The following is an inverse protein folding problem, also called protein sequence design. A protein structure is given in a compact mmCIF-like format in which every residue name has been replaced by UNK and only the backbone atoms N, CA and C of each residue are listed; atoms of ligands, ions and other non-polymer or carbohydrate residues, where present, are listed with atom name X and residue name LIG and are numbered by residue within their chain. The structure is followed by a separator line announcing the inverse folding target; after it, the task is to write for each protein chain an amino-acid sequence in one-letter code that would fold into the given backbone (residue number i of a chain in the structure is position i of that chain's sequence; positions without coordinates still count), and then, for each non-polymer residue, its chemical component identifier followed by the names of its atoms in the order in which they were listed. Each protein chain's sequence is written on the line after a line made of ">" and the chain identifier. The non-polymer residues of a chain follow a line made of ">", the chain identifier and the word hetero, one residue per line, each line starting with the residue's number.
data_IF_211439359394
#
_entry.id   IF_211439359394
#
_cell.length_a   1.000
_cell.length_b   1.000
_cell.length_c   1.000
_cell.angle_alpha   90.00
_cell.angle_beta   90.00
_cell.angle_gamma   90.00
#
_symmetry.space_group_name_H-M   'P 1'
#
loop_
_entity.id
_entity.type
_entity.pdbx_description
1 polymer ?
#
# COMPACT_ATOMS: atom_id res chain seq x y z
N UNK A 1 9.48 26.92 -0.17
CA UNK A 1 10.18 26.61 -0.90
C UNK A 1 10.12 24.97 -0.86
N UNK A 2 10.33 24.46 -2.34
CA UNK A 2 10.33 22.64 -2.06
C UNK A 2 11.61 22.42 -1.64
N UNK A 3 11.65 21.32 -0.78
CA UNK A 3 12.91 20.51 -0.28
C UNK A 3 13.33 19.94 -1.74
N UNK A 4 14.44 20.18 -1.92
CA UNK A 4 14.92 19.74 -3.38
C UNK A 4 15.15 18.00 -3.25
N UNK A 5 14.79 17.53 -1.89
CA UNK A 5 15.34 15.71 -1.67
C UNK A 5 13.21 14.99 -2.00
N UNK A 6 12.63 15.69 -1.87
CA UNK A 6 10.96 15.48 -2.34
C UNK A 6 10.75 15.29 -3.64
N UNK A 7 11.48 15.34 -4.74
CA UNK A 7 10.81 15.46 -5.93
C UNK A 7 10.67 14.34 -6.24
N UNK A 8 9.73 13.79 -7.18
CA UNK A 8 9.09 12.93 -7.66
C UNK A 8 10.39 12.39 -8.84
N UNK A 9 10.89 11.05 -8.37
CA UNK A 9 12.06 10.55 -9.14
C UNK A 9 11.09 9.74 -10.54
N UNK A 10 11.32 9.92 -11.61
CA UNK A 10 10.64 9.08 -12.92
C UNK A 10 11.32 8.15 -13.47
N UNK A 11 10.77 7.07 -13.53
CA UNK A 11 11.27 5.55 -14.17
C UNK A 11 12.77 5.82 -14.62
N UNK A 12 12.15 6.77 -15.55
CA UNK A 12 13.67 6.66 -16.46
C UNK A 12 15.30 7.33 -15.39
N UNK A 13 14.89 7.91 -14.86
CA UNK A 13 16.09 8.39 -13.77
C UNK A 13 16.49 6.89 -13.16
N UNK A 14 15.62 6.32 -12.80
CA UNK A 14 15.80 5.11 -11.93
C UNK A 14 16.52 4.12 -12.27
N UNK A 15 15.99 3.48 -13.72
CA UNK A 15 17.23 2.89 -14.82
C UNK A 15 18.60 2.98 -14.66
N UNK A 16 19.12 4.59 -14.19
CA UNK A 16 20.08 4.48 -14.61
C UNK A 16 21.29 5.30 -13.45
N UNK A 17 20.58 4.94 -12.10
CA UNK A 17 20.91 5.08 -11.07
C UNK A 17 20.96 3.62 -9.90
N UNK A 18 21.54 3.94 -8.52
CA UNK A 18 21.37 2.80 -7.55
C UNK A 18 20.20 2.78 -6.86
N UNK A 19 19.10 3.99 -7.14
CA UNK A 19 18.16 4.57 -6.19
C UNK A 19 17.24 3.29 -6.49
N UNK A 20 16.78 2.97 -5.10
CA UNK A 20 15.33 1.89 -5.25
C UNK A 20 13.45 2.60 -5.08
N UNK A 21 14.28 3.84 -5.14
CA UNK A 21 12.61 4.45 -4.28
C UNK A 21 11.88 6.05 -5.36
N UNK A 22 11.45 5.86 -5.72
CA UNK A 22 10.56 7.40 -6.29
C UNK A 22 10.69 8.68 -5.61
N UNK A 23 10.89 8.64 -4.11
CA UNK A 23 11.02 9.94 -3.46
C UNK A 23 11.79 9.99 -2.36
N UNK A 24 12.42 10.34 -1.53
CA UNK A 24 13.44 10.46 -0.65
C UNK A 24 12.60 10.40 1.09
N UNK A 25 13.14 9.31 1.30
CA UNK A 25 12.05 8.94 2.34
C UNK A 25 10.81 7.79 2.35
N UNK A 26 10.99 7.17 0.73
CA UNK A 26 9.93 6.04 0.61
C UNK A 26 10.63 5.18 0.38
N UNK A 27 10.01 3.61 0.43
CA UNK A 27 10.63 2.71 0.42
C UNK A 27 10.82 2.06 -1.16
N UNK A 28 9.73 2.17 -1.56
CA UNK A 28 9.78 1.99 -3.55
C UNK A 28 8.79 3.26 -3.90
N UNK A 29 7.52 3.17 -3.51
CA UNK A 29 6.80 4.25 -4.65
C UNK A 29 5.91 4.95 -3.83
N UNK A 30 4.96 5.90 -3.83
CA UNK A 30 4.01 6.91 -3.48
C UNK A 30 2.77 5.98 -3.43
N UNK A 31 2.35 5.55 -2.77
CA UNK A 31 1.13 4.82 -2.43
C UNK A 31 0.01 5.10 -3.28
N UNK A 32 -0.49 7.06 -3.61
CA UNK A 32 -1.42 8.15 -4.22
C UNK A 32 -0.90 7.39 -5.66
N UNK A 33 0.44 7.07 -5.95
CA UNK A 33 0.52 7.11 -7.73
C UNK A 33 1.84 8.48 -7.61
N UNK A 34 2.21 8.42 -8.91
CA UNK A 34 3.52 9.09 -9.01
C UNK A 34 2.57 10.78 -8.91
N UNK A 35 3.36 11.72 -8.27
CA UNK A 35 3.03 13.21 -7.84
C UNK A 35 1.59 13.06 -7.33
N UNK A 36 1.28 12.05 -6.71
CA UNK A 36 -0.31 12.25 -6.10
C UNK A 36 -1.45 12.34 -7.03
N UNK A 37 -1.29 11.21 -8.23
CA UNK A 37 -1.77 11.30 -9.36
C UNK A 37 -3.72 10.96 -8.87
N UNK A 38 -3.09 9.98 -8.01
CA UNK A 38 -4.87 9.03 -8.16
C UNK A 38 -4.71 7.70 -9.42
N UNK A 39 -3.89 8.14 -9.97
CA UNK A 39 -4.44 7.07 -11.45
C UNK A 39 -3.51 5.93 -11.32
N UNK A 40 -4.28 4.52 -11.19
CA UNK A 40 -3.77 3.24 -10.64
C UNK A 40 -2.86 2.79 -12.31
N UNK A 41 -2.73 3.24 -13.30
CA UNK A 41 -1.36 2.65 -14.58
C UNK A 41 -0.36 3.39 -14.32
N UNK A 42 -0.40 4.82 -13.61
CA UNK A 42 0.61 5.79 -13.80
C UNK A 42 1.74 5.04 -13.03
N UNK A 43 1.30 4.51 -12.11
CA UNK A 43 2.38 3.68 -11.03
C UNK A 43 3.47 2.57 -11.66
N UNK A 44 2.58 2.00 -12.43
CA UNK A 44 3.27 0.76 -13.17
C UNK A 44 4.55 0.96 -13.35
N UNK A 45 4.91 1.89 -14.34
CA UNK A 45 6.43 1.86 -14.58
C UNK A 45 6.96 2.26 -13.09
N UNK A 46 7.04 2.80 -12.57
CA UNK A 46 7.49 3.23 -11.34
C UNK A 46 7.87 2.04 -10.11
N UNK A 47 6.69 1.61 -10.49
CA UNK A 47 6.86 -0.25 -9.29
C UNK A 47 7.99 -0.66 -10.35
N UNK A 48 7.64 -1.65 -11.50
CA UNK A 48 8.47 -1.98 -12.26
C UNK A 48 10.17 -1.36 -11.79
N UNK A 49 10.59 -0.33 -11.88
CA UNK A 49 11.79 0.26 -12.17
C UNK A 49 12.40 0.27 -10.82
N UNK A 50 11.49 0.19 -9.81
CA UNK A 50 11.74 0.34 -8.07
C UNK A 50 12.27 -1.23 -7.61
N UNK A 51 11.08 -1.62 -8.05
CA UNK A 51 11.38 -3.08 -7.82
C UNK A 51 12.48 -3.91 -8.46
N UNK A 52 12.35 -3.55 -9.43
CA UNK A 52 13.76 -4.36 -10.24
C UNK A 52 15.19 -4.09 -9.71
N UNK A 53 15.02 -2.61 -9.08
CA UNK A 53 16.52 -1.68 -8.79
C UNK A 53 16.42 -2.82 -7.55
N UNK A 54 15.67 -3.14 -6.79
CA UNK A 54 15.74 -4.13 -5.36
C UNK A 54 16.06 -5.73 -6.00
N UNK A 55 15.83 -6.32 -7.20
CA UNK A 55 16.36 -7.38 -7.22
C UNK A 55 14.96 -8.35 -7.61
N UNK A 56 13.50 -7.71 -7.72
CA UNK A 56 12.73 -8.55 -8.15
C UNK A 56 12.40 -8.08 -9.54
N UNK A 57 11.50 -9.87 -10.19
CA UNK A 57 11.12 -9.29 -11.17
C UNK A 57 9.10 -8.74 -11.01
N UNK A 58 8.57 -9.13 -12.39
CA UNK A 58 7.26 -8.79 -11.86
C UNK A 58 6.50 -9.53 -11.45
N UNK A 59 6.68 -11.21 -11.24
CA UNK A 59 5.97 -12.20 -10.74
C UNK A 59 6.16 -12.43 -9.29
N UNK A 60 7.42 -11.96 -9.07
CA UNK A 60 7.91 -11.48 -7.03
C UNK A 60 7.23 -9.92 -7.09
N UNK A 61 7.66 -9.12 -8.07
CA UNK A 61 6.24 -7.70 -7.30
C UNK A 61 5.26 -8.18 -6.66
N UNK A 62 4.60 -8.94 -8.05
CA UNK A 62 3.34 -8.88 -7.49
C UNK A 62 2.74 -9.87 -6.48
N UNK A 63 3.66 -11.23 -6.25
CA UNK A 63 3.61 -12.01 -5.56
C UNK A 63 3.95 -10.83 -3.87
N UNK A 64 5.28 -10.39 -3.77
CA UNK A 64 5.40 -9.33 -2.50
C UNK A 64 4.07 -8.72 -2.24
N UNK A 65 3.56 -7.52 -3.10
CA UNK A 65 2.47 -6.43 -2.72
C UNK A 65 1.34 -7.25 -2.75
N UNK A 66 0.78 -8.42 -3.31
CA UNK A 66 -0.43 -9.02 -2.49
C UNK A 66 -0.36 -9.92 -1.30
N UNK A 67 0.47 -10.65 -1.25
CA UNK A 67 0.91 -10.15 -0.41
C UNK A 67 0.97 -10.42 1.32
N UNK A 68 2.14 -9.30 0.64
CA UNK A 68 1.89 -8.22 2.04
C UNK A 68 0.86 -7.91 2.42
N UNK A 69 -0.28 -7.27 1.41
CA UNK A 69 -1.53 -7.15 1.00
C UNK A 69 -2.97 -8.11 1.91
N UNK A 70 -2.43 -8.99 1.55
CA UNK A 70 -3.50 -10.19 2.41
C UNK A 70 -3.67 -9.63 3.63
N UNK A 71 -2.52 -9.36 4.40
CA UNK A 71 -2.21 -8.78 6.12
C UNK A 71 -2.66 -7.67 6.27
N UNK A 72 -3.44 -7.31 7.60
CA UNK A 72 -3.45 -5.42 8.36
C UNK A 72 -3.84 -4.87 7.42
N UNK A 73 -3.75 -3.75 7.60
CA UNK A 73 -4.29 -2.60 7.54
C UNK A 73 -3.05 -0.90 7.72
N UNK A 74 -3.67 -0.22 6.80
CA UNK A 74 -2.72 0.70 6.67
C UNK A 74 -3.69 2.16 8.15
N UNK A 75 -2.98 2.81 8.55
CA UNK A 75 -3.44 3.90 9.29
C UNK A 75 -3.84 5.46 8.85
N UNK A 76 -4.58 5.78 9.21
CA UNK A 76 -5.27 7.34 8.74
C UNK A 76 -6.36 7.91 9.34
N UNK A 77 -6.51 7.79 10.86
CA UNK A 77 -7.79 7.81 11.25
C UNK A 77 -7.76 9.60 11.02
N UNK A 78 -6.83 10.38 10.97
CA UNK A 78 -7.08 11.82 11.16
C UNK A 78 -6.15 12.65 10.24
N UNK A 79 -5.90 14.05 10.16
CA UNK A 79 -5.37 14.65 9.43
C UNK A 79 -3.42 14.23 10.04
N UNK A 80 -2.86 14.49 9.23
CA UNK A 80 -1.14 13.76 9.14
C UNK A 80 -0.53 15.50 10.40
N UNK A 81 -1.38 16.18 10.66
CA UNK A 81 -0.79 17.57 11.02
C UNK A 81 -0.91 17.01 12.61
N UNK A 82 -1.69 15.69 12.74
CA UNK A 82 -1.82 15.53 14.07
C UNK A 82 -0.40 15.19 14.59
N UNK A 83 0.40 14.51 14.38
CA UNK A 83 1.53 13.51 13.90
C UNK A 83 3.07 14.15 13.79
N UNK A 84 3.62 14.39 15.41
CA UNK A 84 4.88 15.18 15.62
C UNK A 84 6.48 14.34 15.20
N UNK A 85 7.46 15.02 15.71
CA UNK A 85 8.88 14.94 15.04
C UNK A 85 8.95 13.28 14.81
N UNK A 86 9.46 12.78 13.67
CA UNK A 86 10.03 11.61 13.68
C UNK A 86 10.83 11.11 14.84
N UNK A 87 11.37 9.93 15.43
CA UNK A 87 12.73 9.30 16.26
C UNK A 87 13.70 10.04 16.63
N UNK A 88 14.68 10.88 15.40
CA UNK A 88 15.55 11.33 15.67
C UNK A 88 15.56 12.76 16.34
N UNK A 89 14.13 13.36 15.88
CA UNK A 89 13.60 14.69 15.92
C UNK A 89 13.06 14.92 17.49
N UNK A 90 12.30 13.46 18.02
CA UNK A 90 11.73 13.64 19.16
C UNK A 90 11.98 14.25 20.73
N UNK A 91 11.72 14.34 21.30
CA UNK A 91 12.31 14.61 22.45
C UNK A 91 12.87 13.56 23.52
N UNK A 92 13.53 13.84 24.49
CA UNK A 92 14.21 12.65 25.10
C UNK A 92 13.61 11.87 26.17
N UNK A 93 12.53 12.22 26.42
CA UNK A 93 11.61 11.57 27.16
C UNK A 93 10.84 10.44 26.50
N UNK A 94 10.86 10.57 25.29
CA UNK A 94 9.96 9.57 23.80
C UNK A 94 10.79 8.56 24.24
N UNK A 95 12.21 8.59 24.74
CA UNK A 95 12.89 7.04 24.71
C UNK A 95 13.23 6.42 23.20
N UNK A 96 13.68 6.95 22.72
CA UNK A 96 13.87 6.83 21.34
C UNK A 96 12.48 6.55 20.11
N UNK A 97 10.90 6.73 20.72
CA UNK A 97 10.07 6.19 19.65
C UNK A 97 9.71 7.74 19.00
N UNK A 98 9.20 8.13 18.32
CA UNK A 98 8.72 9.09 17.57
C UNK A 98 7.07 9.12 17.05
N UNK A 99 7.07 9.93 15.95
CA UNK A 99 5.50 10.00 15.16
C UNK A 99 4.66 10.14 16.52
N UNK A 100 4.51 10.85 17.99
CA UNK A 100 3.40 10.84 18.68
C UNK A 100 2.40 11.45 18.52
N UNK A 101 1.02 10.71 17.96
CA UNK A 101 0.23 11.31 17.64
C UNK A 101 -0.50 12.54 18.85
N UNK A 102 -1.10 13.52 18.86
CA UNK A 102 -2.26 14.32 19.28
C UNK A 102 -3.50 13.95 19.19
N UNK A 103 -4.21 13.37 17.77
CA UNK A 103 -5.53 12.83 17.82
C UNK A 103 -5.81 11.98 18.79
N UNK A 104 -6.82 11.64 19.20
CA UNK A 104 -7.62 11.03 20.27
C UNK A 104 -6.41 10.04 21.08
N UNK A 105 -6.81 9.14 21.06
CA UNK A 105 -6.04 8.16 21.89
C UNK A 105 -4.70 8.66 21.46
N UNK A 106 -3.95 8.84 19.84
CA UNK A 106 -2.76 8.44 19.19
C UNK A 106 -2.09 7.22 19.04
N UNK A 107 -3.03 6.48 19.28
CA UNK A 107 -2.66 4.87 18.65
C UNK A 107 -4.07 3.82 18.89
N UNK A 108 -3.73 2.96 18.32
CA UNK A 108 -4.81 1.80 17.97
C UNK A 108 -6.13 2.25 16.95
N UNK A 109 -7.22 2.54 17.44
CA UNK A 109 -8.55 3.20 16.62
C UNK A 109 -7.88 4.17 15.87
N UNK A 110 -7.27 5.09 16.60
CA UNK A 110 -6.87 6.99 16.24
C UNK A 110 -5.76 6.84 15.67
N UNK A 111 -5.34 6.08 15.28
CA UNK A 111 -3.69 5.80 14.64
C UNK A 111 -3.77 6.02 13.17
N UNK A 112 -2.55 7.50 13.00
CA UNK A 112 -2.18 7.55 12.10
C UNK A 112 -0.41 7.20 11.50
N UNK A 113 -0.21 6.85 10.33
CA UNK A 113 0.96 6.24 10.01
C UNK A 113 1.13 6.73 8.45
N UNK A 114 0.80 6.22 7.42
CA UNK A 114 0.67 6.36 6.37
C UNK A 114 -0.32 7.51 5.98
N UNK A 115 -1.45 7.94 6.70
CA UNK A 115 -2.67 8.89 6.02
C UNK A 115 -3.87 8.05 5.22
N UNK A 116 -3.05 6.87 5.00
CA UNK A 116 -4.43 6.09 3.99
C UNK A 116 -5.14 5.22 5.14
N UNK A 117 -6.32 5.05 5.30
CA UNK A 117 -7.22 3.88 6.06
C UNK A 117 -7.79 3.12 4.50
N UNK A 118 -7.32 1.80 4.70
CA UNK A 118 -7.30 1.24 3.91
C UNK A 118 -7.34 -0.59 4.61
N UNK A 119 -8.18 -1.46 5.03
CA UNK A 119 -8.17 -2.60 5.04
C UNK A 119 -8.53 -3.83 3.98
N UNK A 120 -7.73 -4.61 3.15
CA UNK A 120 -7.76 -5.42 1.91
C UNK A 120 -8.76 -6.31 2.24
N UNK A 121 -8.71 -7.52 3.37
CA UNK A 121 -9.46 -8.82 3.07
C UNK A 121 -10.39 -8.93 4.47
N UNK A 122 -11.10 -9.62 4.19
CA UNK A 122 -12.42 -9.72 5.46
C UNK A 122 -11.68 -10.19 6.60
N UNK A 123 -10.30 -10.90 6.31
CA UNK A 123 -9.44 -12.00 7.46
C UNK A 123 -8.08 -11.37 7.64
N UNK A 124 -8.00 -9.55 8.18
CA UNK A 124 -6.53 -9.56 7.96
C UNK A 124 -5.71 -9.65 8.93
N UNK A 125 -5.81 -11.10 9.91
CA UNK A 125 -5.23 -11.66 10.67
C UNK A 125 -4.89 -12.76 10.27
N UNK A 126 -5.77 -13.18 9.36
CA UNK A 126 -4.97 -14.83 8.45
C UNK A 126 -5.13 -14.63 7.07
N UNK A 127 -4.07 -15.66 6.47
CA UNK A 127 -3.59 -15.67 5.47
C UNK A 127 -4.34 -16.25 4.24
N UNK A 128 -5.20 -15.52 3.49
CA UNK A 128 -6.18 -16.10 2.16
C UNK A 128 -5.81 -15.46 0.93
N UNK A 129 -6.72 -15.76 0.03
CA UNK A 129 -6.57 -15.19 -1.41
C UNK A 129 -7.86 -13.79 -1.57
N UNK A 130 -8.12 -13.47 -0.55
CA UNK A 130 -9.22 -12.33 -0.18
C UNK A 130 -8.63 -10.89 -0.66
N UNK A 131 -7.02 -11.16 -1.11
CA UNK A 131 -6.89 -9.68 -1.59
C UNK A 131 -7.20 -9.60 -3.03
N UNK A 132 -7.21 -10.89 -4.04
CA UNK A 132 -6.70 -11.12 -5.47
C UNK A 132 -8.00 -11.31 -5.78
N UNK A 133 -8.99 -12.17 -4.49
CA UNK A 133 -10.61 -12.17 -4.96
C UNK A 133 -11.43 -10.38 -5.06
N UNK A 134 -11.44 -9.99 -3.51
CA UNK A 134 -11.72 -8.62 -3.59
C UNK A 134 -11.15 -7.41 -5.06
N UNK A 135 -9.94 -7.85 -5.18
CA UNK A 135 -9.43 -6.70 -6.43
C UNK A 135 -9.89 -7.18 -8.01
N UNK A 136 -10.24 -7.89 -8.41
CA UNK A 136 -10.89 -8.23 -9.36
C UNK A 136 -12.57 -8.69 -9.51
N UNK A 137 -13.24 -8.77 -8.14
CA UNK A 137 -14.07 -9.47 -7.66
C UNK A 137 -15.48 -7.53 -8.14
N UNK A 138 -14.63 -6.78 -7.33
CA UNK A 138 -15.46 -5.41 -7.56
C UNK A 138 -15.03 -4.34 -8.39
N UNK A 139 -15.84 -3.09 -8.95
CA UNK A 139 -15.41 -2.08 -9.31
C UNK A 139 -14.79 -0.94 -8.35
N UNK A 140 -14.33 0.03 -8.53
CA UNK A 140 -13.89 0.86 -7.48
C UNK A 140 -13.36 2.34 -8.12
N UNK A 141 -14.26 2.78 -7.40
CA UNK A 141 -14.21 4.22 -7.00
C UNK A 141 -13.27 5.58 -5.95
N UNK A 142 -12.38 6.42 -6.72
CA UNK A 142 -11.26 6.92 -5.86
C UNK A 142 -12.57 7.77 -4.84
N UNK A 143 -11.65 8.01 -3.87
CA UNK A 143 -12.16 8.41 -2.52
C UNK A 143 -10.74 9.13 -2.05
N UNK A 144 -11.51 9.36 -0.38
CA UNK A 144 -10.15 9.85 0.78
C UNK A 144 -10.68 9.03 1.95
N UNK A 145 -9.20 9.19 2.32
CA UNK A 145 -9.21 8.82 3.85
C UNK A 145 -9.64 10.01 4.91
N UNK A 146 -9.80 10.05 5.67
CA UNK A 146 -10.09 11.10 7.04
C UNK A 146 -8.63 12.11 6.68
N UNK A 147 -7.19 11.24 6.34
CA UNK A 147 -6.37 11.93 6.10
C UNK A 147 -6.31 12.96 5.19
N UNK A 148 -7.42 12.84 4.03
CA UNK A 148 -7.45 13.30 2.67
C UNK A 148 -6.53 12.80 1.74
N UNK A 149 -5.90 11.61 2.31
CA UNK A 149 -4.82 10.25 0.81
C UNK A 149 -6.03 10.01 0.06
N UNK A 150 -5.36 10.04 -0.80
CA UNK A 150 -6.04 9.18 -2.34
C UNK A 150 -6.42 7.69 -2.36
N UNK A 151 -7.79 7.36 -2.30
CA UNK A 151 -7.53 5.34 -2.09
C UNK A 151 -8.76 5.33 -2.80
N UNK A 152 -9.35 4.41 -2.55
CA UNK A 152 -10.01 3.39 -3.62
C UNK A 152 -11.04 2.99 -2.55
N UNK A 153 -12.92 3.05 -2.13
CA UNK A 153 -13.29 2.23 -2.12
C UNK A 153 -14.34 1.14 -3.43
N UNK A 154 -14.53 0.06 -3.04
CA UNK A 154 -15.50 -0.73 -3.79
C UNK A 154 -16.75 -0.18 -3.59
N UNK A 155 -17.38 -0.42 -5.53
CA UNK A 155 -18.54 -0.03 -5.43
C UNK A 155 -19.62 -0.92 -5.44
N UNK A 156 -20.56 -0.57 -5.10
CA UNK A 156 -22.38 -1.79 -4.84
C UNK A 156 -21.48 -2.74 -3.60
N UNK A 157 -20.40 -3.01 -2.80
CA UNK A 157 -19.71 -3.98 -2.23
C UNK A 157 -20.75 -3.76 -0.98
N UNK A 158 -21.16 -4.66 -0.32
CA UNK A 158 -21.79 -4.73 1.26
C UNK A 158 -20.24 -4.68 2.28
N UNK A 159 -21.00 -4.31 3.37
CA UNK A 159 -20.24 -4.36 4.49
C UNK A 159 -19.17 -5.52 5.10
N UNK A 160 -18.14 -6.13 4.31
CA UNK A 160 -17.76 -7.02 4.82
C UNK A 160 -16.49 -7.44 5.19
N UNK A 161 -15.53 -6.02 5.68
CA UNK A 161 -14.38 -6.18 6.00
C UNK A 161 -14.26 -5.54 7.52
N UNK A 162 -14.07 -6.44 8.45
CA UNK A 162 -14.19 -6.31 10.02
C UNK A 162 -13.28 -4.98 10.21
N UNK A 163 -14.10 -4.26 11.55
CA UNK A 163 -13.62 -3.05 12.23
C UNK A 163 -12.19 -3.55 12.97
N UNK A 164 -11.29 -2.86 13.23
CA UNK A 164 -9.98 -3.61 14.11
C UNK A 164 -10.23 -3.68 15.30
N UNK A 165 -11.17 -2.93 15.88
CA UNK A 165 -11.32 -2.33 17.48
C UNK A 165 -12.88 -2.39 17.78
N UNK A 166 -13.68 -2.74 16.83
CA UNK A 166 -15.29 -2.80 17.20
C UNK A 166 -15.89 -3.85 16.41
N UNK A 167 -16.24 -4.89 16.97
CA UNK A 167 -16.86 -6.28 16.38
C UNK A 167 -17.92 -6.18 15.79
N UNK A 168 -18.90 -4.86 16.59
CA UNK A 168 -20.18 -4.54 15.92
C UNK A 168 -20.45 -3.84 14.11
N UNK A 169 -18.97 -3.44 14.13
CA UNK A 169 -18.83 -2.97 12.81
C UNK A 169 -17.94 -3.28 11.70
N UNK A 170 -18.43 -3.03 10.55
CA UNK A 170 -17.77 -3.45 8.85
C UNK A 170 -17.94 -2.39 7.96
N UNK A 171 -16.72 -2.60 7.19
CA UNK A 171 -16.82 -1.64 6.14
C UNK A 171 -16.67 -2.54 4.64
N UNK A 172 -16.74 -1.75 3.86
CA UNK A 172 -16.48 -2.02 2.50
C UNK A 172 -14.97 -2.11 2.07
N UNK A 173 -14.91 -3.13 1.24
CA UNK A 173 -13.34 -2.96 0.85
C UNK A 173 -12.84 -1.52 0.33
N UNK A 174 -11.45 -2.24 0.26
CA UNK A 174 -10.88 -0.67 -0.01
C UNK A 174 -9.44 -1.07 -0.57
N UNK A 175 -8.71 -0.38 -1.32
CA UNK A 175 -7.84 -0.38 -1.65
C UNK A 175 -6.22 0.65 -2.08
N UNK A 176 -5.10 0.51 -2.45
CA UNK A 176 -4.68 1.58 -2.81
C UNK A 176 -4.32 1.93 -4.01
N UNK A 177 -4.06 3.08 -4.84
CA UNK A 177 -3.44 3.62 -6.21
C UNK A 177 -2.50 2.23 -6.46
N UNK A 178 -1.64 2.29 -6.21
CA UNK A 178 -0.92 1.15 -6.43
C UNK A 178 -0.77 -0.29 -6.07
N UNK A 179 -2.30 -0.77 -5.53
CA UNK A 179 -2.95 -2.01 -5.23
C UNK A 179 -3.79 -2.37 -6.75
N UNK A 180 -3.93 -1.22 -7.30
CA UNK A 180 -4.83 -1.26 -8.35
C UNK A 180 -4.45 -0.86 -9.75
N UNK A 181 -3.02 -0.75 -9.47
CA UNK A 181 -2.19 -0.85 -10.70
C UNK A 181 -1.79 -2.58 -11.38
N UNK A 182 -1.97 -3.32 -10.35
CA UNK A 182 -1.70 -4.70 -10.28
C UNK A 182 -2.61 -5.31 -11.14
N UNK A 183 -3.96 -4.82 -11.08
CA UNK A 183 -5.08 -5.50 -11.99
C UNK A 183 -5.36 -4.47 -12.84
N UNK A 184 -4.88 -3.29 -13.49
CA UNK A 184 -4.87 -2.87 -14.60
C UNK A 184 -3.47 -2.71 -15.24
N UNK A 185 -2.46 -2.95 -15.16
CA UNK A 185 -1.20 -2.83 -15.97
C UNK A 185 -0.84 -4.43 -17.00
N UNK A 186 -1.00 -4.05 -18.17
CA UNK A 186 -0.75 -5.66 -18.95
C UNK A 186 0.57 -5.91 -18.65
N UNK A 187 1.28 -5.78 -18.36
CA UNK A 187 2.63 -6.49 -17.91
C UNK A 187 2.32 -7.36 -17.05
N UNK A 188 1.54 -6.76 -16.21
CA UNK A 188 1.22 -7.97 -14.82
C UNK A 188 0.58 -8.82 -14.79
N UNK A 189 -0.42 -8.66 -15.85
CA UNK A 189 -1.88 -9.86 -16.46
C UNK A 189 -0.67 -10.91 -17.68
N UNK A 190 0.06 -10.33 -17.82
CA UNK A 190 1.40 -10.72 -18.75
C UNK A 190 1.93 -11.94 -18.47
N UNK A 191 2.85 -11.43 -17.51
CA UNK A 191 3.90 -11.89 -16.65
C UNK A 191 3.22 -12.75 -15.22
N UNK A 192 2.10 -12.28 -14.55
CA UNK A 192 1.34 -13.03 -13.68
C UNK A 192 -0.02 -13.88 -13.64
N UNK A 193 0.55 -14.76 -14.73
CA UNK A 193 -0.53 -15.42 -15.74
C UNK A 193 -2.11 -15.23 -15.00
N UNK A 194 -3.15 -15.26 -15.44
CA UNK A 194 -4.54 -15.39 -14.65
C UNK A 194 -4.94 -16.67 -13.97
N UNK A 195 -3.57 -18.05 -14.10
CA UNK A 195 -3.42 -18.84 -13.14
C UNK A 195 -2.92 -18.80 -11.94
N UNK A 196 -2.25 -17.70 -11.41
CA UNK A 196 -1.95 -17.50 -10.22
C UNK A 196 -3.25 -17.07 -9.27
N UNK A 197 -4.41 -16.41 -10.19
CA UNK A 197 -5.38 -16.02 -9.34
C UNK A 197 -6.51 -17.42 -9.16
N UNK A 198 -6.20 -18.15 -9.59
CA UNK A 198 -7.56 -19.27 -10.06
C UNK A 198 -6.55 -20.41 -9.45
N UNK A 199 -5.31 -20.33 -8.87
CA UNK A 199 -4.35 -21.41 -8.31
C UNK A 199 -3.66 -20.37 -6.67
N UNK A 200 -4.03 -20.62 -6.23
CA UNK A 200 -3.89 -20.29 -4.61
C UNK A 200 -2.66 -20.61 -4.06
N UNK A 201 -2.28 -21.70 -4.45
CA UNK A 201 -1.02 -22.88 -4.53
C UNK A 201 0.07 -22.11 -4.94
N UNK A 202 0.02 -21.55 -6.51
CA UNK A 202 1.34 -21.08 -7.36
C UNK A 202 1.20 -19.58 -6.62
N UNK A 203 0.57 -18.98 -6.44
CA UNK A 203 0.63 -17.26 -5.42
C UNK A 203 1.46 -18.06 -4.00
N UNK A 204 1.18 -18.80 -3.29
CA UNK A 204 1.22 -18.82 -2.13
C UNK A 204 3.04 -19.29 -1.85
N UNK A 205 3.58 -20.31 -3.10
CA UNK A 205 4.77 -20.40 -3.99
C UNK A 205 5.62 -19.24 -3.77
N UNK A 206 5.21 -18.35 -4.97
CA UNK A 206 6.00 -17.40 -5.48
C UNK A 206 5.84 -16.29 -4.08
N UNK A 207 5.02 -15.88 -3.43
CA UNK A 207 5.12 -15.20 -2.50
C UNK A 207 5.75 -15.68 -1.39
N UNK A 208 6.11 -17.11 -0.86
CA UNK A 208 7.22 -17.52 0.34
C UNK A 208 8.54 -17.78 -0.58
N UNK A 209 8.80 -17.84 -1.88
CA UNK A 209 10.23 -17.52 -2.53
C UNK A 209 9.93 -16.39 -2.60
N UNK A 210 9.39 -15.37 -3.14
CA UNK A 210 10.03 -14.13 -3.12
C UNK A 210 10.28 -13.20 -1.83
N UNK A 211 9.46 -13.45 -0.67
CA UNK A 211 9.86 -13.15 0.81
C UNK A 211 10.64 -13.86 1.27
N UNK A 212 11.37 -14.83 1.30
CA UNK A 212 12.94 -15.56 0.94
C UNK A 212 13.74 -14.25 0.62
N UNK A 213 13.60 -14.42 -1.19
CA UNK A 213 14.62 -13.53 -1.54
C UNK A 213 14.93 -12.63 -1.22
N UNK A 214 13.87 -11.96 -0.68
CA UNK A 214 13.28 -9.76 0.23
C UNK A 214 14.96 -9.57 1.26
#
# INVERSE_FOLDING_TARGET
>A
MKKPGLTHRHPEALAKAPLGATEMGLIYVNPEGPDHSGEPLSAAAAIRATFGNMGMNDEETVALIAGGHTLGKTHGAAAASHVGADPEAAPIEAQGLGWASSYGSGVGADAITSGLEVVWTQTPTQWSNYFFENLFKYEWVQTRSPAGAIQFEAVDAPDIIPDPFDPSKKRKPTMLVTDLTLRFDPGVRENFPPFSFNDPQAFNEAFARAWFKN
#
